data_IF_380714467910
#
_entry.id   IF_380714467910
#
_cell.length_a   1.000
_cell.length_b   1.000
_cell.length_c   1.000
_cell.angle_alpha   90.00
_cell.angle_beta   90.00
_cell.angle_gamma   90.00
#
_symmetry.space_group_name_H-M   'P 1'
#
loop_
_entity.id
_entity.type
_entity.pdbx_description
1 polymer ?
#
# COMPACT_ATOMS: atom_id res chain seq x y z
N UNK A 1 -21.03 17.53 4.71
CA UNK A 1 -20.74 16.37 5.42
C UNK A 1 -20.65 15.39 4.17
N UNK A 2 -19.43 14.79 4.06
CA UNK A 2 -19.68 13.09 2.98
C UNK A 2 -20.27 12.46 4.42
N UNK A 3 -21.33 11.99 3.00
CA UNK A 3 -22.73 11.35 3.24
C UNK A 3 -22.18 9.53 4.02
N UNK A 4 -22.55 9.15 5.33
CA UNK A 4 -22.57 7.99 5.49
C UNK A 4 -23.83 7.23 4.85
N UNK A 5 -22.94 6.27 4.19
CA UNK A 5 -22.29 5.54 4.76
C UNK A 5 -20.93 5.31 4.20
N UNK A 6 -19.99 5.54 4.32
CA UNK A 6 -18.74 5.09 3.73
C UNK A 6 -18.19 4.23 3.10
N UNK A 7 -17.59 3.82 1.93
CA UNK A 7 -17.71 2.35 1.34
C UNK A 7 -16.90 1.24 2.38
N UNK A 8 -16.39 1.43 3.14
CA UNK A 8 -16.11 0.76 4.54
C UNK A 8 -17.38 -0.21 4.83
N UNK A 9 -18.07 1.08 5.21
CA UNK A 9 -19.55 0.58 6.02
C UNK A 9 -20.11 0.09 5.08
N UNK A 10 -20.20 0.18 4.15
CA UNK A 10 -20.91 -0.70 2.96
C UNK A 10 -20.19 -1.95 2.87
N UNK A 11 -19.09 -2.21 3.02
CA UNK A 11 -18.71 -3.62 2.80
C UNK A 11 -18.88 -4.40 4.23
N UNK A 12 -18.63 -3.72 5.07
CA UNK A 12 -18.67 -4.36 6.57
C UNK A 12 -20.84 -4.76 6.99
N UNK A 13 -21.67 -3.93 6.03
CA UNK A 13 -22.60 -4.18 6.57
C UNK A 13 -23.40 -5.37 5.29
N UNK A 14 -22.78 -5.72 4.36
CA UNK A 14 -22.62 -6.71 3.06
C UNK A 14 -21.82 -7.76 3.85
N UNK A 15 -20.88 -7.96 4.89
CA UNK A 15 -20.14 -9.15 5.48
C UNK A 15 -21.09 -9.54 6.37
N UNK A 16 -22.20 -8.61 6.69
CA UNK A 16 -22.75 -8.46 8.80
C UNK A 16 -24.40 -9.69 7.78
N UNK A 17 -24.64 -9.41 6.44
CA UNK A 17 -25.61 -9.80 5.73
C UNK A 17 -25.22 -11.17 5.36
N UNK A 18 -24.37 -11.77 4.86
CA UNK A 18 -23.91 -12.54 4.47
C UNK A 18 -23.67 -13.63 5.53
N UNK A 19 -22.85 -13.21 6.73
CA UNK A 19 -22.80 -14.01 7.80
C UNK A 19 -23.94 -14.73 8.60
N UNK A 20 -24.91 -13.53 8.95
CA UNK A 20 -26.14 -13.42 9.65
C UNK A 20 -27.46 -13.75 9.17
N UNK A 21 -27.02 -13.78 7.14
CA UNK A 21 -28.71 -14.25 6.91
C UNK A 21 -28.66 -15.09 5.99
N UNK A 22 -27.48 -15.14 4.84
CA UNK A 22 -26.51 -16.24 3.98
C UNK A 22 -26.20 -17.49 4.46
N UNK A 23 -25.28 -17.18 5.32
CA UNK A 23 -24.21 -18.28 5.84
C UNK A 23 -25.49 -19.73 6.64
N UNK A 24 -25.93 -19.27 7.63
CA UNK A 24 -27.55 -20.41 7.99
C UNK A 24 -28.06 -21.15 7.29
N UNK A 25 -28.18 -20.10 6.16
CA UNK A 25 -29.22 -21.35 4.95
C UNK A 25 -28.32 -22.08 4.26
N UNK A 26 -27.34 -22.20 4.35
CA UNK A 26 -26.74 -23.03 3.02
C UNK A 26 -26.49 -24.03 3.84
N UNK A 27 -26.63 -25.09 2.93
CA UNK A 27 -26.77 -26.55 3.38
C UNK A 27 -25.38 -27.09 2.73
N UNK A 28 -25.08 -26.82 1.84
CA UNK A 28 -24.05 -27.25 1.02
C UNK A 28 -22.67 -26.31 1.53
N UNK A 29 -21.64 -27.59 1.90
CA UNK A 29 -20.76 -27.33 2.11
C UNK A 29 -19.46 -26.21 1.43
N UNK A 30 -19.55 -27.20 0.53
CA UNK A 30 -18.75 -25.99 -0.27
C UNK A 30 -18.94 -24.64 -0.94
N UNK A 31 -20.03 -24.63 -0.53
CA UNK A 31 -20.93 -23.33 -0.83
C UNK A 31 -20.33 -22.77 0.40
N UNK A 32 -20.46 -22.60 1.33
CA UNK A 32 -20.18 -22.62 3.11
C UNK A 32 -18.68 -21.94 2.90
N UNK A 33 -17.37 -22.89 2.39
CA UNK A 33 -16.12 -22.64 2.64
C UNK A 33 -15.95 -21.43 1.64
N UNK A 34 -17.15 -21.44 -0.07
CA UNK A 34 -17.30 -19.98 -0.67
C UNK A 34 -17.63 -18.79 -0.30
N UNK A 35 -18.45 -18.63 0.70
CA UNK A 35 -19.06 -17.89 1.21
C UNK A 35 -18.28 -17.35 2.48
N UNK A 36 -16.85 -18.15 2.84
CA UNK A 36 -16.34 -17.58 4.16
C UNK A 36 -15.10 -16.66 3.52
N UNK A 37 -14.54 -17.23 1.84
CA UNK A 37 -13.38 -16.58 1.11
C UNK A 37 -14.04 -15.14 0.65
N UNK A 38 -15.27 -15.52 0.45
CA UNK A 38 -16.30 -14.29 -0.53
C UNK A 38 -16.01 -13.26 1.43
N UNK A 39 -16.16 -13.53 2.82
CA UNK A 39 -16.32 -13.00 3.82
C UNK A 39 -14.81 -12.54 3.81
N UNK A 40 -14.21 -13.30 3.94
CA UNK A 40 -12.48 -12.62 4.24
C UNK A 40 -12.08 -11.85 2.76
N UNK A 41 -12.29 -11.72 1.55
CA UNK A 41 -12.41 -10.47 1.01
C UNK A 41 -13.13 -9.90 0.89
N UNK A 42 -14.18 -9.69 1.29
CA UNK A 42 -14.57 -8.14 1.75
C UNK A 42 -14.09 -7.54 2.98
N UNK A 43 -13.58 -8.15 4.17
CA UNK A 43 -12.79 -7.78 5.27
C UNK A 43 -12.05 -6.63 4.49
N UNK A 44 -10.58 -7.12 3.85
CA UNK A 44 -9.47 -6.96 3.24
C UNK A 44 -9.86 -5.50 2.72
N UNK A 45 -11.03 -5.50 1.34
CA UNK A 45 -11.38 -4.11 1.04
C UNK A 45 -12.25 -3.15 2.09
N UNK A 46 -12.77 -3.57 2.87
CA UNK A 46 -13.04 -2.84 3.97
C UNK A 46 -12.37 -1.99 4.55
N UNK A 47 -10.82 -2.85 5.23
CA UNK A 47 -9.82 -2.13 5.42
C UNK A 47 -9.12 -1.32 3.93
N UNK A 48 -8.74 -1.55 3.15
CA UNK A 48 -7.93 -0.56 1.94
C UNK A 48 -8.99 0.03 1.70
N UNK A 49 -9.88 0.08 1.96
CA UNK A 49 -11.07 1.39 1.15
C UNK A 49 -10.64 2.29 2.12
N UNK A 50 -10.52 2.13 3.64
CA UNK A 50 -10.15 3.12 4.81
C UNK A 50 -8.88 3.71 4.88
N UNK A 51 -8.12 2.69 4.25
CA UNK A 51 -6.88 3.34 4.71
C UNK A 51 -5.91 3.40 3.33
N UNK A 52 -6.17 3.17 2.06
CA UNK A 52 -4.88 2.82 1.37
C UNK A 52 -4.23 3.96 0.74
N UNK A 53 -5.24 4.68 0.40
CA UNK A 53 -4.73 6.43 -0.37
C UNK A 53 -3.76 6.96 0.84
N UNK A 54 -4.12 6.92 2.27
CA UNK A 54 -3.33 7.68 3.56
C UNK A 54 -1.93 6.59 3.49
N UNK A 55 -1.98 5.89 3.78
CA UNK A 55 -0.66 4.69 3.64
C UNK A 55 0.13 5.41 2.43
N UNK A 56 -0.55 5.21 1.09
CA UNK A 56 0.35 5.54 -0.15
C UNK A 56 1.20 6.90 0.27
N UNK A 57 0.09 7.58 0.74
CA UNK A 57 0.75 9.29 0.59
C UNK A 57 1.66 9.64 2.00
N UNK A 58 1.81 8.73 3.08
CA UNK A 58 2.56 8.09 4.12
C UNK A 58 3.92 7.77 3.33
N UNK A 59 3.79 6.71 2.75
CA UNK A 59 4.78 6.19 2.12
C UNK A 59 5.16 6.29 1.03
N UNK A 60 4.73 7.91 -0.39
CA UNK A 60 5.57 8.54 -0.95
C UNK A 60 6.52 9.61 -0.21
N UNK A 61 5.63 10.18 0.75
CA UNK A 61 6.65 11.24 1.78
C UNK A 61 8.04 10.33 2.11
N UNK A 62 7.93 9.44 2.96
CA UNK A 62 8.86 8.84 3.36
C UNK A 62 10.21 8.12 2.37
N UNK A 63 9.78 7.64 1.23
CA UNK A 63 10.16 7.43 -0.60
C UNK A 63 11.40 8.34 -1.03
N UNK A 64 10.26 9.56 -1.06
CA UNK A 64 11.13 11.00 -1.79
C UNK A 64 11.66 11.73 -0.69
N UNK A 65 11.66 11.60 1.00
CA UNK A 65 12.49 12.33 2.10
C UNK A 65 13.71 11.25 1.91
N UNK A 66 13.71 10.17 2.14
CA UNK A 66 15.26 9.18 1.11
C UNK A 66 15.89 9.29 0.40
N UNK A 67 15.13 9.40 -0.86
CA UNK A 67 15.73 9.85 -2.07
C UNK A 67 16.35 11.25 -1.83
N UNK A 68 15.76 12.13 -1.43
CA UNK A 68 16.22 13.89 -1.51
C UNK A 68 17.34 13.76 -0.54
N UNK A 69 17.93 12.85 0.97
CA UNK A 69 18.62 12.90 1.32
C UNK A 69 20.03 12.04 0.80
N UNK A 70 19.64 11.34 0.02
CA UNK A 70 20.97 10.49 -0.79
C UNK A 70 21.34 11.32 -1.78
N UNK A 71 20.66 12.44 -2.48
CA UNK A 71 21.43 13.30 -3.43
C UNK A 71 21.90 14.33 -3.17
N UNK A 72 21.47 14.53 -1.54
CA UNK A 72 22.53 15.68 -0.89
C UNK A 72 23.73 14.82 -0.40
N UNK A 73 23.81 14.10 -0.28
CA UNK A 73 25.08 12.96 1.00
C UNK A 73 26.03 12.65 -0.15
N UNK A 74 25.12 12.56 -1.81
CA UNK A 74 26.29 11.83 -2.73
C UNK A 74 26.10 12.82 -4.05
N UNK A 75 26.99 13.79 -4.34
CA UNK A 75 27.26 14.70 -5.18
C UNK A 75 27.12 14.28 -6.60
N UNK A 76 26.70 15.09 -7.53
CA UNK A 76 26.33 15.23 -9.24
C UNK A 76 25.58 13.96 -9.03
N UNK A 77 24.56 12.80 -8.45
CA UNK A 77 23.84 11.96 -9.17
C UNK A 77 23.08 12.78 -10.20
N UNK A 78 22.89 12.48 -11.06
CA UNK A 78 22.23 12.77 -12.16
C UNK A 78 20.44 11.83 -12.07
N UNK A 79 20.36 10.69 -11.72
CA UNK A 79 19.66 9.83 -12.20
C UNK A 79 18.60 10.01 -11.11
N UNK A 80 18.96 10.07 -9.42
CA UNK A 80 17.73 10.46 -8.14
C UNK A 80 17.12 11.77 -8.83
N UNK A 81 18.44 13.19 -9.22
CA UNK A 81 17.43 13.99 -9.45
C UNK A 81 16.74 14.28 -10.28
N UNK A 82 16.92 13.32 -11.63
CA UNK A 82 15.89 13.21 -12.95
C UNK A 82 14.45 12.43 -11.92
N UNK A 83 14.55 11.51 -11.26
CA UNK A 83 13.48 10.90 -10.80
C UNK A 83 12.93 12.15 -9.51
N UNK A 84 13.38 12.72 -8.88
CA UNK A 84 12.87 13.33 -7.79
C UNK A 84 12.34 14.39 -8.50
N UNK A 85 13.01 14.87 -10.00
CA UNK A 85 12.30 16.31 -10.64
C UNK A 85 10.75 15.26 -11.53
N UNK A 86 11.01 14.06 -12.00
CA UNK A 86 9.62 13.36 -12.47
C UNK A 86 8.58 12.98 -11.35
N UNK A 87 8.94 13.02 -10.22
CA UNK A 87 8.13 12.93 -9.13
C UNK A 87 7.26 13.94 -8.77
N UNK A 88 8.08 15.02 -8.81
CA UNK A 88 7.42 16.65 -8.65
C UNK A 88 6.58 16.92 -9.92
N UNK A 89 6.86 16.56 -10.90
CA UNK A 89 5.48 16.50 -12.46
C UNK A 89 4.71 15.81 -11.91
N UNK A 90 4.60 14.66 -11.18
CA UNK A 90 3.54 13.89 -11.12
C UNK A 90 2.79 14.29 -9.72
N UNK A 91 3.01 14.69 -9.13
CA UNK A 91 2.46 15.35 -7.91
C UNK A 91 0.88 15.46 -8.66
N UNK A 92 -0.35 15.29 -8.07
CA UNK A 92 -1.08 15.92 -8.14
C UNK A 92 -2.05 16.32 -7.03
N UNK A 93 -2.86 17.20 -7.19
CA UNK A 93 -3.53 17.94 -6.13
C UNK A 93 -5.21 17.03 -5.88
N UNK A 94 -4.86 15.65 -5.65
CA UNK A 94 -5.79 14.72 -5.58
C UNK A 94 -5.89 13.79 -5.22
N UNK A 95 -7.26 13.29 -4.51
CA UNK A 95 -7.05 12.01 -3.93
C UNK A 95 -7.68 10.91 -4.57
N UNK A 96 -7.94 11.11 -5.59
CA UNK A 96 -8.22 9.93 -6.62
C UNK A 96 -7.11 8.51 -6.68
N UNK A 97 -7.83 7.71 -6.43
CA UNK A 97 -6.91 6.57 -6.41
C UNK A 97 -6.00 6.00 -7.89
N UNK A 98 -6.40 6.83 -8.69
CA UNK A 98 -4.88 6.44 -9.78
C UNK A 98 -4.33 7.25 -10.02
N UNK A 99 -4.29 9.01 -9.85
CA UNK A 99 -3.57 9.83 -9.43
C UNK A 99 -2.54 9.28 -8.47
N UNK A 100 -3.02 8.94 -6.93
CA UNK A 100 -2.07 8.83 -6.30
C UNK A 100 -1.37 7.47 -6.51
N UNK A 101 -1.93 6.35 -7.57
CA UNK A 101 -1.04 5.52 -7.73
C UNK A 101 0.14 5.76 -8.88
N UNK A 102 -0.07 6.91 -9.65
CA UNK A 102 0.74 7.78 -10.30
C UNK A 102 2.25 8.29 -9.51
N UNK A 103 2.13 9.03 -8.43
CA UNK A 103 2.57 9.50 -7.61
C UNK A 103 3.14 8.58 -6.61
N UNK A 104 2.53 7.20 -6.29
CA UNK A 104 3.55 6.46 -5.72
C UNK A 104 4.01 5.69 -6.55
N UNK A 105 4.05 5.05 -7.85
CA UNK A 105 5.00 4.81 -8.77
C UNK A 105 6.24 5.69 -8.93
N UNK A 106 6.18 6.70 -9.62
CA UNK A 106 7.21 7.72 -9.32
C UNK A 106 7.95 7.95 -7.64
N UNK A 107 7.18 7.89 -7.10
CA UNK A 107 8.08 7.54 -5.81
C UNK A 107 8.75 6.46 -5.44
N UNK A 108 8.14 5.42 -5.64
CA UNK A 108 9.17 4.25 -5.33
C UNK A 108 10.10 4.21 -6.90
N UNK A 109 10.00 4.48 -8.33
CA UNK A 109 11.23 5.08 -8.82
C UNK A 109 12.28 5.85 -8.07
N UNK A 110 11.74 7.27 -7.31
CA UNK A 110 12.93 7.82 -6.24
C UNK A 110 13.66 6.66 -5.68
N UNK A 111 13.25 6.19 -4.65
CA UNK A 111 13.56 4.76 -3.89
C UNK A 111 14.37 4.30 -4.46
N UNK A 112 14.75 3.38 -5.48
CA UNK A 112 14.81 2.53 -6.47
C UNK A 112 16.53 3.25 -6.89
N UNK A 113 16.81 4.22 -7.64
CA UNK A 113 17.58 5.36 -7.54
C UNK A 113 18.29 5.44 -6.20
N UNK A 114 17.83 5.77 -5.11
CA UNK A 114 18.45 6.49 -3.80
C UNK A 114 19.41 4.97 -3.51
N UNK A 115 18.46 3.55 -3.79
CA UNK A 115 19.24 2.58 -2.92
C UNK A 115 20.38 1.94 -3.97
N UNK A 116 20.07 2.29 -5.08
CA UNK A 116 21.50 2.42 -6.35
C UNK A 116 22.73 2.76 -6.04
N UNK A 117 22.36 3.93 -5.85
CA UNK A 117 23.27 5.24 -5.79
C UNK A 117 24.19 5.17 -4.12
N UNK A 118 23.22 4.80 -3.19
CA UNK A 118 23.60 4.87 -1.57
C UNK A 118 24.41 3.15 -1.44
N UNK A 119 23.84 2.33 -2.46
CA UNK A 119 24.99 0.92 -2.81
C UNK A 119 26.19 1.93 -3.21
N UNK A 120 26.43 2.14 -4.90
CA UNK A 120 27.29 2.49 -5.37
C UNK A 120 28.51 3.15 -4.37
N UNK A 121 27.96 4.46 -3.64
CA UNK A 121 28.86 5.28 -2.77
C UNK A 121 29.05 4.68 -1.63
N UNK A 122 28.96 3.20 -1.28
CA UNK A 122 29.32 2.43 -0.27
C UNK A 122 29.15 3.11 1.00
N UNK A 123 27.91 3.33 1.14
CA UNK A 123 27.29 4.61 2.84
C UNK A 123 26.84 3.09 3.12
N UNK A 124 27.52 2.68 4.34
CA UNK A 124 26.81 1.83 5.05
C UNK A 124 25.45 2.00 5.89
N UNK A 125 25.73 3.51 6.24
CA UNK A 125 24.63 3.88 6.89
C UNK A 125 23.00 4.44 6.01
N UNK A 126 23.59 5.08 4.82
CA UNK A 126 22.27 5.08 3.77
C UNK A 126 21.43 3.74 3.60
N UNK A 127 22.75 2.67 3.88
CA UNK A 127 22.16 1.48 2.91
C UNK A 127 21.45 0.90 4.10
N UNK A 128 21.38 0.85 5.35
CA UNK A 128 21.00 0.85 6.73
C UNK A 128 19.89 0.95 7.10
N UNK A 129 19.34 2.67 6.85
CA UNK A 129 18.01 2.89 6.31
C UNK A 129 17.44 2.78 5.67
N UNK A 130 17.63 2.67 4.12
CA UNK A 130 16.97 2.58 2.93
C UNK A 130 16.00 1.11 3.21
N UNK A 131 16.67 -0.19 3.89
CA UNK A 131 16.70 -1.50 4.60
C UNK A 131 15.58 -1.25 5.45
N UNK A 132 15.31 -0.57 6.73
CA UNK A 132 14.81 -0.37 6.91
C UNK A 132 13.45 0.32 6.31
N UNK A 133 13.31 1.19 5.62
CA UNK A 133 12.23 1.77 4.88
C UNK A 133 11.49 0.67 3.90
N UNK A 134 12.70 -0.64 3.52
CA UNK A 134 11.73 -1.62 2.71
C UNK A 134 11.12 -1.77 3.94
N UNK A 135 11.67 -2.68 5.14
CA UNK A 135 11.03 -3.46 6.04
C UNK A 135 9.97 -3.02 6.39
N UNK A 136 9.43 -1.55 6.70
CA UNK A 136 8.22 -0.98 7.19
C UNK A 136 7.39 -1.52 6.16
N UNK A 137 7.80 -0.97 4.58
CA UNK A 137 6.81 -0.64 3.59
C UNK A 137 6.11 -2.74 3.67
N UNK A 138 7.20 -3.71 3.78
CA UNK A 138 6.76 -5.00 3.39
C UNK A 138 5.77 -5.15 4.98
N UNK A 139 6.03 -4.69 6.18
CA UNK A 139 4.97 -4.74 7.07
C UNK A 139 3.68 -4.25 6.88
N UNK A 140 3.51 -3.21 6.57
CA UNK A 140 2.61 -2.44 6.16
C UNK A 140 1.59 -3.17 5.28
N UNK A 141 2.22 -3.85 3.87
CA UNK A 141 1.83 -4.68 2.67
C UNK A 141 0.92 -5.75 3.28
N UNK A 142 2.02 -6.33 4.44
CA UNK A 142 1.44 -7.67 5.09
C UNK A 142 -0.09 -7.54 6.08
N UNK A 143 0.16 -6.14 6.51
CA UNK A 143 -1.25 -5.74 7.25
C UNK A 143 -2.17 -4.89 6.49
N UNK A 144 -2.07 -4.77 4.82
CA UNK A 144 -3.12 -3.82 3.82
C UNK A 144 -3.50 -5.59 3.35
N UNK A 145 -2.83 -6.56 3.19
CA UNK A 145 -3.00 -8.00 2.11
C UNK A 145 -4.02 -8.86 3.15
N UNK A 146 -3.77 -8.76 4.61
CA UNK A 146 -4.60 -9.52 5.81
C UNK A 146 -3.71 -10.92 5.20
N UNK A 147 -4.45 -12.08 6.14
CA UNK A 147 -4.19 -13.24 6.13
C UNK A 147 -5.22 -13.46 4.63
N UNK A 148 -4.55 -13.78 3.38
CA UNK A 148 -5.06 -14.87 2.79
C UNK A 148 -5.51 -15.86 2.88
N UNK A 149 -5.07 -16.30 4.14
CA UNK A 149 -5.69 -18.03 4.21
C UNK A 149 -6.73 -18.07 3.51
N UNK A 150 -6.70 -19.17 2.68
CA UNK A 150 -7.44 -20.29 2.20
C UNK A 150 -8.13 -20.78 3.29
N UNK A 151 -9.46 -20.70 3.50
CA UNK A 151 -10.24 -21.10 4.28
C UNK A 151 -10.51 -22.19 3.77
N UNK A 152 -10.48 -23.52 4.78
CA UNK A 152 -10.10 -24.83 4.12
C UNK A 152 -9.04 -25.68 4.00
N UNK A 153 -7.86 -25.48 4.13
CA UNK A 153 -6.43 -25.92 4.11
C UNK A 153 -5.92 -26.40 5.81
N UNK A 154 -6.46 -27.31 5.98
CA UNK A 154 -6.14 -28.04 7.37
C UNK A 154 -5.74 -29.19 6.59
#
# INVERSE_FOLDING_TARGET
MLSRPTTAQILEDCRRELSEVVAPALSDEAAAVSLAMLDEVLRNCAVRASHEIAWMMEEIDSMTAYAAEVAETVEDDTAISTALATHRASLADSLHLDDVCISYSTAGHCLAEALGTARVGGSTDLLRRGRALLAERMEREDEIKGDWGFVGRG
#
